data_IF_183928592602
#
_entry.id   IF_183928592602
#
_cell.length_a   1.000
_cell.length_b   1.000
_cell.length_c   1.000
_cell.angle_alpha   90.00
_cell.angle_beta   90.00
_cell.angle_gamma   90.00
#
_symmetry.space_group_name_H-M   'P 1'
#
loop_
_entity.id
_entity.type
_entity.pdbx_description
1 polymer ?
#
# COMPACT_ATOMS: atom_id res chain seq x y z
N UNK A 1 25.84 35.11 2.31
CA UNK A 1 24.90 34.50 1.54
C UNK A 1 24.36 33.70 2.49
N UNK A 2 23.01 33.85 2.59
CA UNK A 2 21.97 32.75 3.20
C UNK A 2 21.69 31.82 1.18
N UNK A 3 22.18 30.78 1.22
CA UNK A 3 21.77 29.38 0.67
C UNK A 3 20.17 29.22 0.35
N UNK A 4 19.46 29.92 -0.75
CA UNK A 4 17.74 29.25 -0.58
C UNK A 4 17.95 28.30 -1.03
N UNK A 5 18.24 27.30 0.34
CA UNK A 5 17.79 26.09 -0.28
C UNK A 5 16.10 25.80 -0.55
N UNK A 6 15.96 25.44 -1.63
CA UNK A 6 14.37 25.24 -2.15
C UNK A 6 14.06 23.96 -0.91
N UNK A 7 12.85 24.03 -0.63
CA UNK A 7 12.44 23.39 0.74
C UNK A 7 11.56 22.46 -0.20
N UNK A 8 12.05 21.56 -1.08
CA UNK A 8 11.45 21.13 -1.77
C UNK A 8 11.11 19.53 -1.29
N UNK A 9 9.51 19.67 -1.14
CA UNK A 9 9.17 18.32 -0.21
C UNK A 9 9.16 16.81 -0.94
N UNK A 10 9.75 16.32 0.06
CA UNK A 10 10.48 14.78 -0.32
C UNK A 10 9.03 14.10 -1.59
N UNK A 11 9.25 13.44 -2.39
CA UNK A 11 8.59 13.18 -3.61
C UNK A 11 9.58 12.00 -4.92
N UNK A 12 8.26 11.09 -5.03
CA UNK A 12 8.67 10.20 -6.07
C UNK A 12 7.91 8.78 -6.13
N UNK A 13 8.32 7.84 -6.73
CA UNK A 13 7.57 6.69 -7.43
C UNK A 13 8.53 5.22 -6.66
N UNK A 14 7.81 4.78 -5.77
CA UNK A 14 8.49 3.24 -5.67
C UNK A 14 7.50 2.08 -6.40
N UNK A 15 8.14 1.44 -7.20
CA UNK A 15 7.54 0.32 -7.58
C UNK A 15 7.66 -1.05 -7.02
N UNK A 16 6.65 -1.73 -6.80
CA UNK A 16 6.80 -2.79 -6.17
C UNK A 16 6.17 -4.49 -7.05
N UNK A 17 6.90 -5.43 -6.86
CA UNK A 17 6.68 -6.60 -7.46
C UNK A 17 5.45 -7.13 -6.51
N UNK A 18 4.52 -7.71 -6.96
CA UNK A 18 3.56 -8.83 -5.94
C UNK A 18 3.62 -10.59 -6.28
N UNK A 19 4.19 -11.07 -5.56
CA UNK A 19 4.39 -12.46 -5.48
C UNK A 19 2.94 -13.14 -4.57
N UNK A 20 1.93 -14.43 -5.30
CA UNK A 20 1.09 -14.77 -4.51
C UNK A 20 2.02 -16.09 -4.07
N UNK A 21 1.65 -15.98 -2.62
CA UNK A 21 2.27 -16.99 -1.79
C UNK A 21 1.02 -18.24 -2.12
N UNK A 22 -0.53 -17.66 -1.63
CA UNK A 22 -1.63 -18.17 -1.67
C UNK A 22 -2.35 -18.03 -2.68
N UNK A 23 -3.23 -18.46 -3.34
CA UNK A 23 -4.50 -17.85 -4.09
C UNK A 23 -5.81 -19.20 -4.30
N UNK A 24 -6.90 -18.93 -3.10
CA UNK A 24 -7.76 -19.79 -2.79
C UNK A 24 -9.02 -19.11 -3.66
N UNK A 25 -8.99 -18.03 -4.10
CA UNK A 25 -9.89 -17.12 -4.81
C UNK A 25 -10.43 -18.06 -6.30
N UNK A 26 -11.80 -17.95 -6.85
CA UNK A 26 -11.70 -18.21 -8.16
C UNK A 26 -10.94 -17.68 -9.57
N UNK A 27 -10.04 -16.39 -9.56
CA UNK A 27 -9.16 -15.93 -10.41
C UNK A 27 -7.91 -16.83 -10.40
N UNK A 28 -7.48 -17.39 -11.55
CA UNK A 28 -6.17 -17.73 -11.93
C UNK A 28 -5.32 -16.81 -11.44
N UNK A 29 -4.17 -17.38 -10.60
CA UNK A 29 -3.32 -16.57 -10.48
C UNK A 29 -1.96 -15.27 -11.37
N UNK A 30 -2.22 -15.93 -12.44
CA UNK A 30 -2.00 -15.41 -13.87
C UNK A 30 -2.35 -13.97 -14.15
N UNK A 31 -3.81 -13.98 -13.79
CA UNK A 31 -4.49 -12.79 -13.95
C UNK A 31 -4.51 -11.99 -13.11
N UNK A 32 -4.09 -12.01 -11.45
CA UNK A 32 -4.09 -11.10 -10.55
C UNK A 32 -2.72 -10.17 -10.44
N UNK A 33 -3.01 -8.94 -10.32
CA UNK A 33 -1.86 -7.46 -10.12
C UNK A 33 -0.84 -8.10 -9.90
N UNK A 34 0.33 -7.85 -10.43
CA UNK A 34 1.55 -8.44 -10.16
C UNK A 34 2.39 -7.30 -9.72
N UNK A 35 2.03 -6.23 -10.01
CA UNK A 35 2.78 -4.19 -9.76
C UNK A 35 1.48 -3.88 -8.48
N UNK A 36 2.74 -3.05 -7.41
CA UNK A 36 2.01 -1.76 -6.63
C UNK A 36 2.82 -0.76 -7.31
N UNK A 37 2.11 0.37 -7.41
CA UNK A 37 3.14 1.30 -7.07
C UNK A 37 2.58 2.39 -6.42
N UNK A 38 3.74 3.30 -5.36
CA UNK A 38 3.58 4.35 -4.56
C UNK A 38 4.14 5.38 -4.84
N UNK A 39 3.21 6.28 -5.24
CA UNK A 39 3.91 8.02 -5.32
C UNK A 39 3.31 8.56 -4.24
N UNK A 40 4.51 9.45 -3.90
CA UNK A 40 4.35 10.01 -2.84
C UNK A 40 5.29 11.50 -2.60
N UNK A 41 4.46 12.67 -2.32
CA UNK A 41 4.77 13.95 -2.25
C UNK A 41 4.48 14.94 -0.99
N UNK A 42 5.22 14.76 -0.07
CA UNK A 42 5.37 15.54 1.25
C UNK A 42 4.22 14.79 1.76
N UNK A 43 3.39 15.17 2.62
CA UNK A 43 2.27 14.36 3.82
C UNK A 43 1.23 14.01 2.24
N UNK A 44 1.38 13.64 1.07
CA UNK A 44 0.47 12.94 0.33
C UNK A 44 0.85 11.74 0.20
N UNK A 45 0.35 10.32 -0.33
CA UNK A 45 0.76 9.41 -0.92
C UNK A 45 -0.60 8.59 -1.84
N UNK A 46 -0.17 7.87 -3.06
CA UNK A 46 -0.68 7.13 -3.42
C UNK A 46 -0.66 5.92 -3.52
N UNK A 47 -1.18 5.12 -3.25
CA UNK A 47 -0.77 3.43 -3.55
C UNK A 47 -1.35 2.55 -4.69
N UNK A 48 -1.54 1.97 -5.78
CA UNK A 48 -1.96 1.68 -6.76
C UNK A 48 -2.06 0.01 -7.23
N UNK A 49 -2.87 -0.44 -7.38
CA UNK A 49 -2.54 -1.89 -7.71
C UNK A 49 -3.78 -1.84 -8.87
N UNK A 50 -2.95 -2.19 -10.33
CA UNK A 50 -3.53 -2.57 -11.42
C UNK A 50 -2.86 -3.97 -12.12
N UNK A 51 -5.05 -4.33 -12.78
CA UNK A 51 -4.76 -5.55 -13.38
C UNK A 51 -5.36 -5.58 -14.24
N UNK A 52 -5.55 -7.14 -15.07
CA UNK A 52 -6.57 -6.60 -16.54
C UNK A 52 -5.95 -5.86 -17.45
N UNK A 53 -5.28 -5.46 -17.70
CA UNK A 53 -4.36 -4.61 -18.42
C UNK A 53 -5.27 -3.08 -18.20
N UNK A 54 -5.26 -3.31 -17.18
CA UNK A 54 -6.24 -1.13 -16.97
C UNK A 54 -7.53 -1.50 -16.55
N UNK A 55 -8.00 -2.54 -16.87
CA UNK A 55 -9.95 -2.83 -16.55
C UNK A 55 -10.58 -3.21 -15.27
N UNK A 56 -8.96 -3.28 -14.16
CA UNK A 56 -8.84 -2.68 -12.88
C UNK A 56 -7.86 -2.15 -12.73
N UNK A 57 -8.38 -1.04 -11.27
CA UNK A 57 -7.60 -0.91 -10.39
C UNK A 57 -7.89 -0.15 -9.21
N UNK A 58 -7.28 -0.10 -7.96
CA UNK A 58 -7.82 -0.43 -6.65
C UNK A 58 -6.52 0.78 -6.11
N UNK A 59 -6.74 1.94 -5.81
CA UNK A 59 -6.10 2.80 -5.52
C UNK A 59 -6.22 3.35 -3.91
N UNK A 60 -5.74 4.08 -3.24
CA UNK A 60 -5.72 4.57 -1.99
C UNK A 60 -5.04 5.91 -1.68
N UNK A 61 -5.48 6.97 -1.59
CA UNK A 61 -4.84 7.99 -1.32
C UNK A 61 -5.15 8.20 0.06
N UNK A 62 -3.43 8.88 0.56
CA UNK A 62 -3.88 9.19 1.65
C UNK A 62 -3.46 10.98 1.68
N UNK A 63 -3.87 11.88 2.70
CA UNK A 63 -3.43 12.76 2.90
C UNK A 63 -3.14 12.99 5.01
N UNK A 64 -2.17 13.06 5.08
CA UNK A 64 -1.72 12.73 6.33
C UNK A 64 -2.07 14.22 7.28
N UNK A 65 -1.83 15.22 6.21
CA UNK A 65 -2.25 16.08 7.09
C UNK A 65 -3.72 16.51 7.79
N UNK A 66 -4.94 16.02 6.49
CA UNK A 66 -6.16 16.00 7.03
C UNK A 66 -6.64 14.41 7.76
N UNK A 67 -5.90 13.64 8.01
CA UNK A 67 -6.46 12.07 8.26
C UNK A 67 -7.14 11.75 7.62
N UNK A 68 -6.96 11.90 6.03
CA UNK A 68 -7.84 11.13 4.98
C UNK A 68 -7.30 10.38 4.12
N UNK A 69 -8.26 9.12 4.15
CA UNK A 69 -8.26 7.79 3.38
C UNK A 69 -9.27 7.92 2.50
N UNK A 70 -8.53 7.52 1.29
CA UNK A 70 -9.92 7.61 0.23
C UNK A 70 -9.38 6.18 -0.63
N UNK A 71 -10.07 5.91 -0.16
CA UNK A 71 -10.51 3.90 -1.72
C UNK A 71 -10.89 4.53 -3.07
N UNK A 72 -10.00 4.28 -4.27
CA UNK A 72 -10.79 4.78 -5.44
C UNK A 72 -10.86 2.92 -5.93
N UNK A 73 -11.91 2.40 -6.54
CA UNK A 73 -12.07 1.27 -7.20
C UNK A 73 -12.52 1.60 -8.81
N UNK A 74 -11.57 0.84 -9.78
CA UNK A 74 -12.35 1.13 -11.39
C UNK A 74 -12.31 -0.33 -11.64
N UNK A 75 -13.05 -1.33 -11.99
CA UNK A 75 -13.65 -2.01 -12.56
C UNK A 75 -14.70 -2.11 -13.92
N UNK A 76 -13.51 -2.44 -15.20
CA UNK A 76 -14.90 -1.92 -16.36
C UNK A 76 -14.28 -0.65 -16.53
N UNK A 77 -15.95 -0.30 -16.75
CA UNK A 77 -16.15 1.26 -16.87
C UNK A 77 -17.04 1.89 -15.56
N UNK A 78 -16.89 1.25 -14.49
CA UNK A 78 -17.47 1.48 -13.26
C UNK A 78 -16.06 2.22 -12.04
N UNK A 79 -15.99 3.30 -12.05
CA UNK A 79 -15.41 3.90 -10.96
C UNK A 79 -16.36 4.48 -9.48
N UNK A 80 -15.71 4.01 -8.75
CA UNK A 80 -16.04 4.33 -6.98
C UNK A 80 -15.40 4.47 -6.27
N UNK A 81 -15.59 5.62 -5.30
CA UNK A 81 -14.99 5.83 -4.24
C UNK A 81 -15.28 5.50 -3.07
N UNK A 82 -14.73 5.38 -1.70
CA UNK A 82 -14.82 5.41 -0.29
C UNK A 82 -13.84 6.36 0.12
N UNK A 83 -14.63 7.61 0.92
CA UNK A 83 -13.72 8.43 1.72
C UNK A 83 -14.10 7.58 3.46
N UNK A 84 -13.12 7.46 4.00
CA UNK A 84 -12.44 6.96 5.13
C UNK A 84 -12.83 7.39 6.22
N UNK A 85 -13.14 7.41 7.30
CA UNK A 85 -13.34 7.71 8.53
C UNK A 85 -11.75 8.68 8.83
N UNK A 86 -11.55 9.30 10.00
CA UNK A 86 -10.35 9.70 10.37
C UNK A 86 -9.60 8.79 10.58
N UNK A 87 -8.13 8.49 10.61
CA UNK A 87 -7.28 7.09 10.70
C UNK A 87 -7.89 5.91 10.46
N UNK A 88 -8.67 5.84 9.63
CA UNK A 88 -9.05 4.54 9.27
C UNK A 88 -8.35 3.45 8.52
N UNK A 89 -8.27 2.27 8.37
CA UNK A 89 -7.28 1.55 7.68
C UNK A 89 -7.80 1.00 6.82
N UNK A 90 -7.20 1.47 5.72
CA UNK A 90 -7.87 0.54 3.71
C UNK A 90 -8.09 -0.86 4.27
N UNK A 91 -9.27 -0.93 3.60
CA UNK A 91 -9.71 -2.00 3.46
C UNK A 91 -8.75 -3.38 3.38
N UNK A 92 -7.79 -3.58 2.43
CA UNK A 92 -6.62 -4.56 1.89
C UNK A 92 -6.16 -5.20 3.74
N UNK A 93 -6.17 -4.40 4.71
CA UNK A 93 -5.76 -4.75 5.50
C UNK A 93 -6.83 -5.03 7.01
N UNK A 94 -7.78 -5.17 6.97
CA UNK A 94 -8.43 -5.48 7.65
C UNK A 94 -8.52 -6.76 8.41
N UNK A 95 -7.79 -7.83 7.28
CA UNK A 95 -8.08 -9.15 7.68
C UNK A 95 -6.09 -9.20 8.32
N UNK A 96 -5.63 -8.32 8.28
CA UNK A 96 -4.22 -8.41 9.08
C UNK A 96 -4.40 -7.90 10.57
N UNK A 97 -4.93 -8.49 11.21
CA UNK A 97 -5.43 -8.73 12.93
C UNK A 97 -4.20 -9.25 13.75
N UNK A 98 -4.47 -8.95 15.14
CA UNK A 98 -3.89 -9.78 16.23
C UNK A 98 -2.59 -10.31 15.89
N UNK A 99 -1.55 -9.40 15.53
CA UNK A 99 -0.54 -9.68 15.62
C UNK A 99 0.80 -9.03 16.18
N UNK A 100 1.81 -9.46 16.38
CA UNK A 100 2.90 -8.84 16.59
C UNK A 100 4.31 -8.25 15.88
N UNK A 101 5.17 -7.46 16.62
CA UNK A 101 6.19 -7.02 15.40
C UNK A 101 7.28 -7.43 16.76
N UNK A 102 8.42 -8.00 15.97
CA UNK A 102 9.36 -8.30 16.74
C UNK A 102 10.70 -7.71 15.56
N UNK A 103 11.28 -6.36 16.29
CA UNK A 103 12.59 -6.04 15.72
C UNK A 103 13.86 -6.83 15.52
N UNK A 104 15.00 -6.71 14.90
CA UNK A 104 16.08 -7.90 14.91
C UNK A 104 17.31 -7.15 14.29
N UNK A 105 18.01 -7.57 14.66
CA UNK A 105 19.69 -6.78 14.14
C UNK A 105 19.74 -6.88 12.64
N UNK A 106 19.09 -7.83 11.69
CA UNK A 106 19.51 -8.21 10.35
C UNK A 106 19.26 -6.79 9.88
N UNK A 107 19.81 -7.02 8.87
CA UNK A 107 19.50 -5.99 7.40
C UNK A 107 20.01 -6.90 6.20
N UNK A 108 19.35 -5.96 5.17
CA UNK A 108 19.07 -6.66 3.54
C UNK A 108 19.66 -5.26 3.17
N UNK A 109 20.19 -5.53 1.68
CA UNK A 109 19.85 -4.18 1.02
C UNK A 109 18.94 -4.67 -0.14
N UNK A 110 17.63 -3.78 -0.34
CA UNK A 110 16.83 -4.22 -1.38
C UNK A 110 15.92 -2.86 -2.23
N UNK A 111 16.05 -3.23 -3.91
CA UNK A 111 15.83 -2.30 -4.33
C UNK A 111 16.98 -1.05 -4.49
N UNK A 112 18.01 -1.67 -3.97
CA UNK A 112 19.08 -0.30 -3.60
C UNK A 112 19.23 0.28 -2.45
N UNK A 113 18.06 0.34 -1.62
CA UNK A 113 17.91 0.74 -0.08
C UNK A 113 18.84 -0.19 1.36
N UNK A 114 19.15 0.78 2.14
CA UNK A 114 19.38 -0.28 3.30
C UNK A 114 18.40 -0.79 4.20
N UNK A 115 18.20 -1.56 4.23
CA UNK A 115 16.60 -2.02 5.04
C UNK A 115 17.41 -2.84 6.52
N UNK A 116 16.45 -2.45 7.30
CA UNK A 116 16.06 -3.15 8.81
C UNK A 116 15.22 -4.49 8.42
N UNK A 117 15.34 -5.69 9.36
CA UNK A 117 14.35 -6.31 9.65
C UNK A 117 13.31 -6.52 10.35
N UNK A 118 12.36 -6.54 10.47
CA UNK A 118 11.56 -7.29 11.29
C UNK A 118 10.71 -8.18 10.76
N UNK A 119 10.31 -8.99 12.32
CA UNK A 119 9.27 -10.54 12.25
C UNK A 119 7.79 -10.21 12.38
N UNK A 120 7.04 -10.79 11.71
CA UNK A 120 5.58 -10.09 12.13
C UNK A 120 4.85 -11.83 12.52
N UNK A 121 4.56 -11.79 13.61
CA UNK A 121 4.04 -13.19 13.97
C UNK A 121 2.45 -12.85 14.20
N UNK A 122 1.34 -13.86 13.52
CA UNK A 122 -0.13 -13.57 14.17
C UNK A 122 0.07 -14.39 15.30
N UNK A 123 -1.60 -14.18 16.37
CA UNK A 123 -2.05 -15.23 17.09
C UNK A 123 -2.45 -16.07 16.47
N UNK A 124 -2.61 -16.12 15.68
CA UNK A 124 -3.51 -17.76 14.97
C UNK A 124 -2.27 -18.22 14.28
N UNK A 125 -1.64 -19.37 14.79
CA UNK A 125 -0.56 -20.03 14.71
C UNK A 125 -0.71 -20.60 13.45
N UNK A 126 -1.92 -20.85 12.68
CA UNK A 126 -1.93 -20.96 11.12
C UNK A 126 -1.76 -20.14 9.71
N UNK A 127 -1.43 -19.18 10.71
CA UNK A 127 -1.01 -18.03 9.72
C UNK A 127 0.91 -17.90 10.29
N UNK A 128 1.71 -18.32 8.80
CA UNK A 128 3.22 -18.39 8.99
C UNK A 128 2.99 -16.68 9.36
N UNK A 129 4.29 -16.65 10.37
CA UNK A 129 5.37 -15.45 10.87
C UNK A 129 5.80 -15.21 8.95
N UNK A 130 6.29 -13.86 9.27
CA UNK A 130 6.93 -13.32 8.03
C UNK A 130 7.78 -12.21 8.17
N UNK A 131 9.05 -12.10 7.30
CA UNK A 131 10.07 -11.48 7.62
C UNK A 131 8.89 -10.23 7.09
N UNK A 132 9.80 -8.74 7.55
CA UNK A 132 9.32 -7.44 7.32
C UNK A 132 10.36 -6.93 6.94
N UNK A 133 10.69 -5.56 5.88
CA UNK A 133 12.27 -4.59 5.42
C UNK A 133 11.49 -3.64 5.48
N UNK A 134 11.83 -2.84 6.12
CA UNK A 134 11.60 -1.32 5.79
C UNK A 134 13.12 -0.69 6.22
N UNK A 135 13.28 0.80 5.33
CA UNK A 135 14.18 1.48 5.20
C UNK A 135 13.72 2.88 5.60
N UNK A 136 14.82 3.69 6.61
CA UNK A 136 15.20 4.93 6.49
C UNK A 136 15.67 6.04 5.46
N UNK A 137 16.17 5.17 4.21
CA UNK A 137 17.02 5.96 3.41
C UNK A 137 15.78 7.11 3.01
N UNK A 138 14.76 6.78 2.45
CA UNK A 138 13.81 7.96 2.09
C UNK A 138 12.82 8.56 2.67
N UNK A 139 12.83 10.07 3.02
CA UNK A 139 12.19 11.13 4.17
C UNK A 139 10.81 11.03 3.94
N UNK A 140 10.25 9.89 3.77
CA UNK A 140 8.68 10.08 3.96
C UNK A 140 7.30 9.94 4.97
N UNK A 141 7.43 10.91 5.39
CA UNK A 141 6.68 11.25 6.57
C UNK A 141 5.34 10.16 6.66
N UNK A 142 6.01 9.82 7.96
CA UNK A 142 4.49 8.41 8.64
C UNK A 142 3.99 7.46 7.54
N UNK A 143 4.96 6.95 6.48
CA UNK A 143 4.90 6.17 5.66
C UNK A 143 3.43 5.07 5.73
N UNK A 144 3.27 4.75 6.96
CA UNK A 144 2.57 3.23 7.66
C UNK A 144 1.81 3.66 8.79
N UNK A 145 1.70 5.20 8.33
CA UNK A 145 0.42 5.80 9.33
C UNK A 145 -1.16 5.04 9.32
N UNK A 146 -1.59 4.45 8.21
CA UNK A 146 -3.10 3.75 7.76
C UNK A 146 -2.77 2.32 7.37
N UNK A 147 -1.55 1.99 8.05
CA UNK A 147 -1.37 0.32 7.77
C UNK A 147 -1.58 -0.12 8.73
N UNK A 148 -1.94 -1.49 8.82
CA UNK A 148 -1.54 -2.51 10.52
C UNK A 148 -0.13 -2.05 11.11
N UNK A 149 0.92 -1.50 10.25
CA UNK A 149 2.44 -1.53 10.72
C UNK A 149 2.63 -0.50 11.07
N UNK A 150 1.76 0.44 11.24
CA UNK A 150 1.83 1.82 11.54
C UNK A 150 2.89 2.23 13.16
N UNK A 151 3.25 1.57 13.96
CA UNK A 151 4.48 1.40 14.79
C UNK A 151 5.86 1.06 13.70
N UNK A 152 5.84 0.75 13.12
CA UNK A 152 7.13 0.46 11.76
C UNK A 152 7.93 2.55 11.53
N UNK A 153 8.58 2.45 12.10
CA UNK A 153 9.25 3.54 11.84
C UNK A 153 10.25 3.28 10.48
N UNK A 154 9.73 3.69 9.22
CA UNK A 154 10.15 3.10 8.26
C UNK A 154 9.38 2.92 6.72
N UNK A 155 9.67 3.44 5.82
CA UNK A 155 9.12 2.68 4.40
C UNK A 155 9.23 1.20 4.35
N UNK A 156 8.02 0.88 4.67
CA UNK A 156 7.89 -0.85 4.18
C UNK A 156 8.75 -0.94 2.58
N UNK A 157 9.56 -2.24 2.64
CA UNK A 157 10.46 -2.23 1.32
C UNK A 157 9.84 -3.35 0.94
N UNK A 158 9.69 -4.72 1.69
CA UNK A 158 9.62 -5.82 1.57
C UNK A 158 8.41 -6.82 2.61
N UNK A 159 7.04 -7.01 2.67
CA UNK A 159 6.11 -7.31 3.32
C UNK A 159 5.02 -8.73 2.92
N UNK A 160 4.11 -9.00 3.81
CA UNK A 160 3.01 -9.30 3.42
C UNK A 160 1.64 -8.85 3.59
N UNK A 161 0.91 -8.95 2.65
CA UNK A 161 -0.43 -8.64 2.67
C UNK A 161 -1.44 -10.06 2.88
N UNK A 162 -1.95 -9.90 4.08
CA UNK A 162 -2.89 -11.34 4.48
C UNK A 162 -4.60 -10.88 4.15
N UNK A 163 -4.97 -11.47 3.35
CA UNK A 163 -6.67 -11.57 2.43
C UNK A 163 -7.21 -12.87 2.96
N UNK A 164 -8.65 -13.11 3.38
CA UNK A 164 -9.24 -14.56 3.23
C UNK A 164 -8.93 -15.40 2.12
N UNK A 165 -8.47 -15.13 1.00
CA UNK A 165 -8.74 -16.30 0.03
C UNK A 165 -7.29 -15.97 -0.91
N UNK A 166 -6.09 -15.01 -0.66
CA UNK A 166 -4.81 -14.55 -1.12
C UNK A 166 -3.89 -14.03 -0.42
N UNK A 167 -2.67 -14.67 -0.04
CA UNK A 167 -1.30 -13.89 0.89
C UNK A 167 -0.46 -13.69 -0.62
N UNK A 168 0.20 -12.62 -0.31
CA UNK A 168 0.74 -11.72 -1.32
C UNK A 168 1.84 -11.60 -0.21
N UNK A 169 2.98 -11.40 -1.02
CA UNK A 169 4.40 -11.21 -0.91
C UNK A 169 4.41 -9.85 -1.99
N UNK A 170 5.20 -9.34 -1.41
CA UNK A 170 4.95 -7.35 -1.27
C UNK A 170 6.51 -6.73 -1.47
N UNK A 171 7.38 -6.82 -2.60
CA UNK A 171 8.96 -5.96 -2.53
C UNK A 171 9.09 -4.98 -3.17
N UNK A 172 9.65 -4.36 -2.94
CA UNK A 172 10.18 -3.16 -3.57
C UNK A 172 11.11 -3.38 -4.81
N UNK A 173 11.03 -3.14 -6.02
CA UNK A 173 11.97 -3.44 -7.04
C UNK A 173 13.00 -1.89 -7.74
N UNK A 174 11.87 -0.67 -7.38
CA UNK A 174 12.56 0.30 -8.33
C UNK A 174 12.69 1.51 -7.20
N UNK A 175 12.92 2.26 -7.21
CA UNK A 175 12.66 3.88 -6.76
C UNK A 175 12.67 4.80 -7.73
N UNK A 176 12.02 6.06 -8.13
CA UNK A 176 12.35 7.04 -9.03
C UNK A 176 11.87 8.21 -8.08
N UNK A 177 13.46 9.38 -8.03
CA UNK A 177 13.25 10.28 -7.62
C UNK A 177 12.60 11.36 -8.83
N UNK A 178 11.37 11.64 -9.11
CA UNK A 178 11.13 12.47 -9.89
C UNK A 178 9.77 13.33 -9.38
N UNK A 179 9.62 14.52 -9.90
CA UNK A 179 8.39 14.88 -9.26
C UNK A 179 6.85 14.30 -9.81
N UNK A 180 6.56 14.70 -8.85
CA UNK A 180 4.84 13.52 -8.68
C UNK A 180 3.91 14.93 -9.17
N UNK A 181 2.61 14.98 -9.79
CA UNK A 181 1.38 15.78 -10.34
C UNK A 181 0.82 15.47 -9.25
N UNK A 182 0.38 16.83 -8.37
CA UNK A 182 -0.40 16.84 -7.35
C UNK A 182 -1.90 16.63 -7.63
N UNK A 183 -2.12 16.34 -8.65
CA UNK A 183 -3.26 15.62 -9.07
C UNK A 183 -4.30 14.52 -8.99
N UNK A 184 -2.94 13.82 -8.84
CA UNK A 184 -2.97 12.15 -8.80
C UNK A 184 -3.79 11.49 -7.02
N UNK A 185 -3.08 13.07 -6.22
CA UNK A 185 -3.42 12.58 -4.85
C UNK A 185 -5.15 13.37 -4.85
N UNK A 186 -5.96 13.67 -5.79
CA UNK A 186 -7.11 14.15 -5.50
C UNK A 186 -8.43 12.73 -6.48
N UNK A 187 -9.37 12.97 -6.12
CA UNK A 187 -11.23 12.10 -6.79
C UNK A 187 -10.89 12.39 -7.81
N UNK A 188 -10.31 11.79 -9.30
CA UNK A 188 -10.78 11.82 -10.28
C UNK A 188 -11.97 11.81 -11.08
N UNK A 189 -12.33 12.54 -12.39
CA UNK A 189 -13.81 12.87 -12.39
C UNK A 189 -14.59 11.30 -12.89
N UNK A 190 -15.48 11.35 -13.00
CA UNK A 190 -16.16 10.28 -12.99
C UNK A 190 -16.70 9.40 -11.84
N UNK A 191 -15.56 9.62 -10.83
CA UNK A 191 -15.92 8.23 -9.98
C UNK A 191 -17.09 8.91 -9.03
N UNK A 192 -18.02 7.68 -8.70
CA UNK A 192 -19.39 7.93 -7.26
C UNK A 192 -18.91 7.78 -6.36
N UNK A 193 -19.32 8.25 -5.48
CA UNK A 193 -19.34 7.78 -3.75
C UNK A 193 -20.24 6.85 -3.41
N UNK A 194 -19.39 5.96 -2.76
CA UNK A 194 -20.15 4.39 -2.20
C UNK A 194 -19.94 4.52 -0.78
N UNK A 195 -20.83 3.35 -0.23
CA UNK A 195 -20.57 3.60 1.29
C UNK A 195 -19.29 2.49 1.47
N UNK A 196 -18.48 2.34 2.39
CA UNK A 196 -18.21 1.19 2.85
C UNK A 196 -18.47 -0.29 2.70
N UNK A 197 -19.80 -0.10 2.97
CA UNK A 197 -20.06 -1.91 3.11
C UNK A 197 -20.49 -2.04 1.35
N UNK A 198 -21.03 -1.27 0.77
CA UNK A 198 -20.73 -1.38 -0.45
C UNK A 198 -19.30 -1.98 -1.53
N UNK A 199 -18.53 -0.98 -1.01
CA UNK A 199 -17.17 -0.91 -1.67
C UNK A 199 -16.94 -2.45 -1.00
N UNK A 200 -17.04 -2.80 0.24
CA UNK A 200 -16.06 -4.26 0.83
C UNK A 200 -16.46 -5.04 0.00
N UNK A 201 -18.16 -5.31 -0.49
CA UNK A 201 -18.95 -5.92 -0.81
C UNK A 201 -18.49 -6.71 -2.54
N UNK A 202 -18.02 -5.32 -3.03
CA UNK A 202 -17.90 -5.45 -4.34
C UNK A 202 -16.35 -5.40 -4.49
N UNK A 203 -15.36 -5.48 -3.86
CA UNK A 203 -13.87 -6.14 -3.69
C UNK A 203 -14.26 -7.53 -3.07
N UNK A 204 -14.99 -8.22 -2.12
CA UNK A 204 -15.34 -9.48 -2.08
C UNK A 204 -15.65 -9.94 -3.02
N UNK A 205 -16.61 -9.74 -3.92
CA UNK A 205 -17.04 -10.72 -4.96
C UNK A 205 -16.18 -10.37 -6.30
N UNK A 206 -14.96 -9.51 -6.33
CA UNK A 206 -13.96 -9.58 -7.33
C UNK A 206 -12.67 -10.87 -6.60
N UNK A 207 -12.71 -11.46 -5.86
CA UNK A 207 -12.07 -11.91 -4.91
C UNK A 207 -12.34 -13.26 -4.98
N UNK A 208 -13.65 -13.42 -4.42
CA UNK A 208 -14.38 -15.25 -4.83
C UNK A 208 -14.40 -15.72 -6.02
#
# INVERSE_FOLDING_TARGET
CRDGGTDRQPEGIIEYEVTYLTNKSSMPTNLLPRRIILKFRGNKNITTIEGFMGMFALSNITDLRKGRNITLLKVMDKKLYYSGEHNEVPFFFEYMKDFTIRYVTDTARIAGFNCKKAIVSFADTAIKPFDLFYTHDLPVEEPNRFTPFKDIDGLLVAFNIQMPNVEMRVVATQYKSTPVNGDVFEIPDGYKKVSKRQMISIINKLLE
#
